data_IF_013622251758
#
_entry.id   IF_013622251758
#
_cell.length_a   1.000
_cell.length_b   1.000
_cell.length_c   1.000
_cell.angle_alpha   90.00
_cell.angle_beta   90.00
_cell.angle_gamma   90.00
#
_symmetry.space_group_name_H-M   'P 1'
#
loop_
_entity.id
_entity.type
_entity.pdbx_description
1 polymer ?
#
# COMPACT_ATOMS: atom_id res chain seq x y z
N UNK A 1 10.45 3.21 -4.88
CA UNK A 1 9.28 2.65 -5.78
C UNK A 1 7.68 3.36 -4.99
N UNK A 2 7.34 3.92 -5.33
CA UNK A 2 5.89 4.77 -4.99
C UNK A 2 5.04 3.91 -4.84
N UNK A 3 4.12 3.70 -3.66
CA UNK A 3 2.79 3.56 -4.43
C UNK A 3 1.72 3.15 -3.20
N UNK A 4 0.63 3.50 -3.78
CA UNK A 4 -0.49 4.25 -3.02
C UNK A 4 -1.95 3.12 -3.00
N UNK A 5 -2.33 3.03 -1.57
CA UNK A 5 -3.55 2.43 -2.14
C UNK A 5 -4.81 2.72 -3.40
N UNK A 6 -5.16 1.59 -3.78
CA UNK A 6 -5.96 1.48 -4.88
C UNK A 6 -5.18 1.02 -5.85
N UNK A 7 -3.49 1.12 -6.08
CA UNK A 7 -2.75 0.89 -7.21
C UNK A 7 -3.05 -0.57 -7.27
N UNK A 8 -2.60 -0.81 -9.15
CA UNK A 8 -2.73 -2.35 -9.09
C UNK A 8 -1.41 -2.87 -8.98
N UNK A 9 -0.84 -3.78 -8.07
CA UNK A 9 0.23 -4.75 -8.38
C UNK A 9 0.75 -5.50 -8.78
N UNK A 10 1.63 -6.01 -9.12
CA UNK A 10 1.90 -7.49 -9.46
C UNK A 10 3.49 -8.13 -8.76
N UNK A 11 2.94 -9.37 -7.86
CA UNK A 11 4.51 -9.53 -6.90
C UNK A 11 5.73 -10.25 -7.90
N UNK A 12 6.09 -10.72 -7.61
CA UNK A 12 7.18 -11.77 -7.73
C UNK A 12 6.54 -13.20 -8.14
N UNK A 13 5.56 -13.77 -7.64
CA UNK A 13 4.76 -15.11 -7.93
C UNK A 13 4.09 -14.67 -8.92
N UNK A 14 3.92 -13.50 -9.71
CA UNK A 14 2.96 -13.48 -11.25
C UNK A 14 1.16 -13.08 -10.55
N UNK A 15 1.34 -12.75 -9.35
CA UNK A 15 -0.27 -12.43 -8.33
C UNK A 15 -0.30 -11.01 -8.53
N UNK A 16 -1.63 -10.36 -9.53
CA UNK A 16 -2.01 -9.38 -9.31
C UNK A 16 -3.11 -8.61 -8.59
N UNK A 17 -3.36 -7.92 -8.02
CA UNK A 17 -4.58 -7.15 -8.00
C UNK A 17 -4.47 -5.42 -6.82
N UNK A 18 -5.39 -5.25 -6.45
CA UNK A 18 -5.69 -3.85 -5.88
C UNK A 18 -5.20 -3.86 -4.79
N UNK A 19 -4.16 -2.75 -4.54
CA UNK A 19 -3.57 -2.54 -2.95
C UNK A 19 -4.35 -2.03 -2.33
N UNK A 20 -4.56 -2.96 -1.46
CA UNK A 20 -5.95 -2.64 -0.26
C UNK A 20 -5.13 -2.16 1.19
N UNK A 21 -4.15 -2.73 1.73
CA UNK A 21 -2.86 -1.96 2.73
C UNK A 21 -2.18 -1.95 2.29
N UNK A 22 -0.63 -0.60 3.41
CA UNK A 22 0.28 -0.57 3.21
C UNK A 22 1.02 -1.02 4.60
N UNK A 23 1.16 -1.81 5.30
CA UNK A 23 1.62 -2.12 6.78
C UNK A 23 3.10 -2.01 6.72
N UNK A 24 3.88 -1.10 7.74
CA UNK A 24 5.04 -0.70 8.39
C UNK A 24 5.20 -1.58 9.43
N UNK A 25 6.47 -2.07 9.41
CA UNK A 25 7.01 -2.56 10.83
C UNK A 25 7.43 -1.59 11.61
N UNK A 26 7.06 -1.42 13.10
CA UNK A 26 7.70 -0.67 14.11
C UNK A 26 9.19 -1.30 14.95
N UNK A 27 8.81 -2.75 14.48
CA UNK A 27 10.00 -3.64 15.32
C UNK A 27 10.31 -4.99 14.88
N UNK A 28 11.76 -5.22 15.08
CA UNK A 28 12.05 -6.11 13.88
C UNK A 28 12.02 -7.38 14.24
N UNK A 29 10.90 -7.84 14.97
CA UNK A 29 10.71 -9.01 15.43
C UNK A 29 9.38 -9.17 14.22
N UNK A 30 8.90 -7.99 13.57
CA UNK A 30 7.64 -7.79 13.21
C UNK A 30 7.82 -7.55 11.25
N UNK A 31 8.52 -8.20 11.16
CA UNK A 31 8.85 -8.34 9.54
C UNK A 31 8.24 -8.02 8.80
N UNK A 32 6.64 -8.32 9.16
CA UNK A 32 5.67 -8.71 7.99
C UNK A 32 4.26 -7.46 8.33
N UNK A 33 5.09 -6.46 9.44
CA UNK A 33 4.03 -5.83 9.77
C UNK A 33 2.70 -6.07 10.60
N UNK A 34 2.49 -7.31 11.47
CA UNK A 34 1.14 -7.77 11.69
C UNK A 34 0.97 -7.45 12.71
N UNK A 35 1.95 -7.17 13.88
CA UNK A 35 1.56 -6.51 14.87
C UNK A 35 -0.10 -5.46 15.20
N UNK A 36 -0.38 -5.32 16.11
CA UNK A 36 -1.52 -4.21 16.34
C UNK A 36 -1.04 -3.20 16.65
N UNK A 37 0.28 -2.87 16.84
CA UNK A 37 0.95 -1.50 16.92
C UNK A 37 1.74 -1.19 15.40
N UNK A 38 1.89 -2.09 14.70
CA UNK A 38 1.91 -1.95 13.44
C UNK A 38 1.49 -0.66 12.55
N UNK A 39 2.17 -0.08 11.86
CA UNK A 39 1.70 1.28 11.14
C UNK A 39 0.80 1.19 9.88
N UNK A 40 -0.12 2.02 9.50
CA UNK A 40 -0.80 1.09 8.23
C UNK A 40 -0.77 2.70 7.56
N UNK A 41 -0.14 2.58 6.14
CA UNK A 41 -0.07 4.25 5.30
C UNK A 41 -1.31 3.97 4.17
N UNK A 42 -1.29 5.07 3.71
CA UNK A 42 -2.02 5.40 2.60
C UNK A 42 -1.04 5.54 1.43
N UNK A 43 0.07 6.00 1.32
CA UNK A 43 1.14 6.22 0.51
C UNK A 43 2.48 6.05 0.91
N UNK A 44 3.57 5.15 -0.07
CA UNK A 44 4.57 4.87 0.73
C UNK A 44 5.90 5.15 -0.37
N UNK A 45 6.69 5.62 -0.09
CA UNK A 45 8.19 5.15 -1.23
C UNK A 45 9.11 4.32 -0.32
N UNK A 46 8.91 3.26 -1.22
CA UNK A 46 9.41 1.73 -0.96
C UNK A 46 11.17 2.00 -0.68
N UNK A 47 11.95 3.60 -0.80
CA UNK A 47 13.00 3.75 -1.10
C UNK A 47 13.57 4.51 -0.21
N UNK A 48 12.75 4.49 0.89
CA UNK A 48 12.48 5.35 2.56
C UNK A 48 12.77 4.03 3.12
N UNK A 49 12.91 2.61 2.91
CA UNK A 49 13.47 1.75 3.28
C UNK A 49 13.18 1.00 4.53
N UNK A 50 11.98 1.11 4.87
CA UNK A 50 11.40 0.65 6.28
C UNK A 50 10.59 -0.55 5.72
N UNK A 51 10.55 -1.72 6.86
CA UNK A 51 10.73 -2.75 6.25
C UNK A 51 9.05 -2.80 6.64
N UNK A 52 8.54 -4.10 6.05
CA UNK A 52 6.97 -3.77 5.94
C UNK A 52 6.23 -5.04 4.75
N UNK A 53 5.28 -4.94 4.92
CA UNK A 53 4.47 -6.09 3.78
C UNK A 53 3.06 -5.30 3.18
N UNK A 54 2.51 -5.63 1.79
CA UNK A 54 1.54 -5.30 1.50
C UNK A 54 0.12 -6.08 1.71
N UNK A 55 -0.63 -5.39 1.56
CA UNK A 55 -2.29 -6.98 1.32
C UNK A 55 -2.84 -6.27 -0.47
N UNK A 56 -3.12 -7.07 -0.85
CA UNK A 56 -3.86 -6.59 -2.87
C UNK A 56 -4.82 -8.11 -3.16
N UNK A 57 -5.58 -7.49 -3.83
CA UNK A 57 -6.17 -8.52 -4.45
C UNK A 57 -7.29 -9.24 -3.24
N UNK A 58 -7.60 -8.51 -2.24
CA UNK A 58 -8.51 -9.18 -1.25
C UNK A 58 -8.15 -10.19 -0.13
N UNK A 59 -6.88 -10.95 -0.72
CA UNK A 59 -6.30 -12.15 0.06
C UNK A 59 -4.69 -12.08 0.15
N UNK A 60 -4.36 -11.43 -0.94
CA UNK A 60 -2.85 -11.67 -1.18
C UNK A 60 -1.70 -10.69 -0.73
N UNK A 61 -1.22 -10.87 -0.12
CA UNK A 61 0.54 -10.19 0.42
C UNK A 61 1.49 -10.43 0.03
N UNK A 62 2.18 -9.54 -0.18
CA UNK A 62 4.03 -9.97 -0.02
C UNK A 62 4.82 -8.60 0.48
N UNK A 63 6.09 -8.97 0.23
CA UNK A 63 6.80 -7.77 1.24
C UNK A 63 7.07 -7.24 0.32
N UNK A 64 7.77 -5.52 0.67
CA UNK A 64 7.54 -4.19 -0.23
C UNK A 64 9.00 -4.81 -1.59
N UNK A 65 9.89 -5.33 -1.23
CA UNK A 65 11.01 -6.04 -2.22
C UNK A 65 10.42 -7.33 -3.04
N UNK A 66 9.49 -7.95 -2.60
CA UNK A 66 8.74 -8.73 -3.91
C UNK A 66 7.76 -8.07 -4.62
N UNK A 67 7.52 -7.02 -4.55
CA UNK A 67 6.72 -6.09 -5.48
C UNK A 67 7.44 -6.14 -6.76
N UNK A 68 7.06 -6.46 -7.35
CA UNK A 68 7.80 -6.77 -8.88
C UNK A 68 7.00 -5.58 -9.94
N UNK A 69 5.83 -5.03 -10.07
CA UNK A 69 5.37 -3.98 -11.07
C UNK A 69 4.20 -3.44 -9.99
N UNK A 70 3.95 -2.13 -10.25
CA UNK A 70 3.08 -1.37 -9.85
C UNK A 70 2.63 -0.41 -11.15
N UNK A 71 0.43 -0.46 -11.31
CA UNK A 71 0.60 0.35 -12.14
C UNK A 71 -0.41 1.39 -11.25
N UNK A 72 -0.24 2.52 -11.31
CA UNK A 72 -0.60 3.45 -10.57
C UNK A 72 -2.06 3.42 -11.79
N UNK A 73 -3.34 3.52 -10.14
CA UNK A 73 -4.50 4.48 -11.00
C UNK A 73 -4.54 5.71 -10.99
N UNK A 74 -4.87 6.10 -12.18
CA UNK A 74 -4.80 7.78 -12.15
C UNK A 74 -6.14 8.02 -10.89
N UNK A 75 -6.20 8.75 -10.79
CA UNK A 75 -7.35 9.32 -9.75
C UNK A 75 -8.13 9.92 -10.65
N UNK A 76 -9.56 9.45 -10.05
CA UNK A 76 -10.82 9.82 -11.08
C UNK A 76 -11.24 11.21 -10.48
N UNK A 77 -11.39 12.15 -11.58
CA UNK A 77 -12.91 13.11 -11.25
C UNK A 77 -13.70 13.02 -9.77
N UNK A 78 -14.15 11.54 -9.77
CA UNK A 78 -15.12 11.40 -9.14
C UNK A 78 -14.06 11.48 -7.29
N UNK A 79 -12.74 10.82 -7.39
CA UNK A 79 -12.07 10.36 -6.39
C UNK A 79 -12.08 11.98 -5.68
N UNK A 80 -11.19 12.93 -6.69
CA UNK A 80 -10.57 14.17 -6.45
C UNK A 80 -12.20 14.62 -5.46
N UNK A 81 -13.33 14.70 -6.37
CA UNK A 81 -14.28 15.47 -5.47
C UNK A 81 -14.79 15.22 -4.10
N UNK A 82 -15.08 13.92 -4.01
CA UNK A 82 -14.80 13.60 -2.73
C UNK A 82 -13.88 13.74 -1.47
N UNK A 83 -12.38 13.50 -1.93
CA UNK A 83 -11.95 14.05 -0.99
C UNK A 83 -11.96 15.45 -0.75
N UNK A 84 -11.39 16.70 -1.70
CA UNK A 84 -11.99 18.10 -1.39
C UNK A 84 -13.33 18.03 -0.27
N UNK A 85 -14.32 17.70 -1.02
CA UNK A 85 -15.54 17.82 -0.01
C UNK A 85 -15.24 16.98 1.40
N UNK A 86 -14.20 16.11 1.48
CA UNK A 86 -14.00 15.66 3.09
C UNK A 86 -13.07 16.60 4.03
N UNK A 87 -12.19 17.29 3.03
CA UNK A 87 -11.42 18.45 4.01
C UNK A 87 -12.37 19.83 3.97
N UNK A 88 -13.27 19.95 3.30
CA UNK A 88 -14.21 21.33 3.61
C UNK A 88 -14.55 21.35 4.71
N UNK A 89 -14.98 20.51 6.10
CA UNK A 89 -15.55 20.06 7.15
C UNK A 89 -14.13 20.31 8.04
N UNK A 90 -12.86 20.34 7.86
CA UNK A 90 -11.71 20.16 8.75
C UNK A 90 -11.75 21.55 9.06
#
# INVERSE_FOLDING_TARGET
MQIKLGDIITDEKGRTGELNNIGIAIRKEDIAAEDDNSLSAKEYDTDLGYTGAVTFGGSNWCYFDQIKEVSTKDDSDVDIAIEQANEWWK
#
